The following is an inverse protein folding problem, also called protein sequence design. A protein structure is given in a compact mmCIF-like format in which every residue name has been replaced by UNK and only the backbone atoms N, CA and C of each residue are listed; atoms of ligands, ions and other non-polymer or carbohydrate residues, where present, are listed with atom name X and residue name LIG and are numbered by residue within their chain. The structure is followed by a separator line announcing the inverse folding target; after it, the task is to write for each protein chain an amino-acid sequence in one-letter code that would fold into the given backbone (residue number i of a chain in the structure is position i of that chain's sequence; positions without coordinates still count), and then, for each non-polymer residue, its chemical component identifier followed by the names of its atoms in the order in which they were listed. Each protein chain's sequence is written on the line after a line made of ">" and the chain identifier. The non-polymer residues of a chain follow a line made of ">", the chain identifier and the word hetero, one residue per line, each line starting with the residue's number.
data_IF_379050450195
#
_entry.id   IF_379050450195
#
_cell.length_a   1.000
_cell.length_b   1.000
_cell.length_c   1.000
_cell.angle_alpha   90.00
_cell.angle_beta   90.00
_cell.angle_gamma   90.00
#
_symmetry.space_group_name_H-M   'P 1'
#
loop_
_entity.id
_entity.type
_entity.pdbx_description
1 polymer ?
#
# COMPACT_ATOMS: atom_id res chain seq x y z
N UNK A 1 -4.01 23.09 48.33
CA UNK A 1 -2.69 23.59 47.36
C UNK A 1 -3.44 22.05 46.47
N UNK A 2 -3.98 22.00 45.33
CA UNK A 2 -4.26 21.03 44.50
C UNK A 2 -3.95 21.22 43.05
N UNK A 3 -2.94 20.63 42.90
CA UNK A 3 -1.87 19.91 41.89
C UNK A 3 -3.10 19.85 41.07
N UNK A 4 -3.53 20.52 39.92
CA UNK A 4 -4.36 19.83 38.73
C UNK A 4 -3.03 19.32 37.77
N UNK A 5 -3.99 17.92 38.08
CA UNK A 5 -3.11 17.04 36.89
C UNK A 5 -3.44 17.30 35.77
N UNK A 6 -3.01 18.00 34.99
CA UNK A 6 -3.38 18.54 33.36
C UNK A 6 -2.62 17.15 32.67
N UNK A 7 -4.13 16.46 32.32
CA UNK A 7 -3.90 15.68 31.50
C UNK A 7 -4.00 16.33 30.23
N UNK A 8 -3.31 16.38 29.68
CA UNK A 8 -2.52 16.64 28.38
C UNK A 8 -3.68 16.14 27.29
N UNK A 9 -4.92 16.10 26.85
CA UNK A 9 -5.46 15.54 26.10
C UNK A 9 -4.73 15.39 24.88
N UNK A 10 -4.51 13.91 24.83
CA UNK A 10 -3.93 13.54 23.18
C UNK A 10 -4.60 13.43 22.01
N UNK A 11 -4.14 14.25 21.00
CA UNK A 11 -5.31 14.62 19.61
C UNK A 11 -5.76 13.48 19.42
N UNK A 12 -6.69 13.31 18.51
CA UNK A 12 -6.68 11.95 17.83
C UNK A 12 -6.22 11.59 16.66
N UNK A 13 -5.53 10.51 16.22
CA UNK A 13 -4.49 10.11 15.79
C UNK A 13 -5.71 9.01 14.54
N UNK A 14 -4.75 9.85 13.30
CA UNK A 14 -5.69 8.86 11.61
C UNK A 14 -4.29 7.83 11.50
N UNK A 15 -3.86 6.68 11.42
CA UNK A 15 -2.88 6.21 10.36
C UNK A 15 -3.40 5.79 9.60
N UNK A 16 -2.55 6.30 8.44
CA UNK A 16 -2.70 5.94 7.13
C UNK A 16 -1.74 4.43 6.98
N UNK A 17 -2.18 3.57 6.21
CA UNK A 17 -1.24 2.06 5.70
C UNK A 17 -0.73 2.56 4.25
N UNK A 18 -0.02 2.69 3.70
CA UNK A 18 -0.06 3.07 2.26
C UNK A 18 1.03 1.65 1.77
N UNK A 19 0.73 1.76 0.41
CA UNK A 19 1.86 0.55 -0.07
C UNK A 19 2.76 0.96 -0.61
N UNK A 20 4.19 1.07 -0.29
CA UNK A 20 5.71 1.34 -0.50
C UNK A 20 5.37 1.39 -2.23
N UNK A 21 6.97 2.15 -2.43
CA UNK A 21 6.91 2.16 -3.90
C UNK A 21 8.09 1.30 -4.17
N UNK A 22 7.74 0.40 -5.56
CA UNK A 22 8.86 -0.09 -6.42
C UNK A 22 10.55 0.98 -6.76
N UNK A 23 9.89 1.82 -6.49
CA UNK A 23 10.97 3.41 -7.25
C UNK A 23 11.57 3.83 -6.29
N UNK A 24 13.05 4.12 -6.46
CA UNK A 24 13.59 4.66 -5.12
C UNK A 24 14.09 5.73 -5.33
N UNK A 25 14.33 6.68 -4.83
CA UNK A 25 15.01 8.34 -5.33
C UNK A 25 16.45 7.94 -4.90
N UNK A 26 17.29 6.72 -4.54
CA UNK A 26 19.10 6.31 -4.31
C UNK A 26 19.27 5.03 -4.97
N UNK A 27 20.40 5.09 -5.14
CA UNK A 27 21.14 3.76 -5.75
C UNK A 27 20.89 2.74 -5.06
N UNK A 28 20.36 1.48 -5.52
CA UNK A 28 20.38 0.41 -5.02
C UNK A 28 21.61 -0.45 -4.61
N UNK A 29 22.06 -0.69 -3.91
CA UNK A 29 23.24 -1.63 -3.64
C UNK A 29 23.37 -3.05 -4.33
N UNK A 30 23.58 -4.07 -4.72
CA UNK A 30 23.65 -4.98 -5.24
C UNK A 30 23.11 -6.19 -4.51
N UNK A 31 23.73 -6.24 -3.04
CA UNK A 31 23.59 -6.76 -2.00
C UNK A 31 22.20 -6.65 -1.49
N UNK A 32 21.52 -5.62 -1.56
CA UNK A 32 20.38 -5.14 -1.01
C UNK A 32 19.47 -5.02 -2.41
N UNK A 33 19.19 -6.15 -3.45
CA UNK A 33 18.41 -6.45 -4.10
C UNK A 33 17.75 -8.27 -4.13
N UNK A 34 16.82 -8.56 -3.62
CA UNK A 34 16.42 -9.49 -3.24
C UNK A 34 16.72 -10.47 -4.01
N UNK A 35 16.72 -10.56 -5.47
CA UNK A 35 17.36 -11.93 -6.17
C UNK A 35 18.75 -11.75 -6.23
N UNK A 36 19.59 -10.88 -5.31
CA UNK A 36 20.69 -11.57 -5.03
C UNK A 36 21.18 -12.22 -3.67
N UNK A 37 19.72 -12.79 -2.98
CA UNK A 37 19.72 -13.56 -1.72
C UNK A 37 19.62 -14.74 -2.12
N UNK A 38 20.40 -15.50 -1.70
CA UNK A 38 20.62 -17.11 -2.22
C UNK A 38 19.48 -17.85 -0.81
N UNK A 39 18.60 -18.97 -1.23
CA UNK A 39 18.12 -19.85 0.00
C UNK A 39 17.79 -20.72 -0.55
N UNK A 40 16.75 -22.03 0.18
CA UNK A 40 16.74 -23.14 -0.28
C UNK A 40 14.78 -22.61 -0.09
N UNK A 41 14.54 -21.84 0.88
CA UNK A 41 13.09 -21.56 1.18
C UNK A 41 12.87 -20.21 1.49
N UNK A 42 11.72 -19.78 1.87
CA UNK A 42 11.08 -18.70 1.74
C UNK A 42 11.57 -17.98 3.19
N UNK A 43 11.78 -18.68 4.01
CA UNK A 43 11.98 -18.66 5.46
C UNK A 43 13.62 -18.26 5.70
N UNK A 44 14.21 -19.17 4.69
CA UNK A 44 16.20 -19.24 4.57
C UNK A 44 15.97 -17.83 3.68
N UNK A 45 15.47 -17.29 3.25
CA UNK A 45 15.48 -16.20 2.29
C UNK A 45 15.18 -14.88 3.03
N UNK A 46 14.24 -14.86 3.72
CA UNK A 46 13.71 -13.82 4.59
C UNK A 46 15.06 -14.10 5.38
N UNK A 47 14.89 -14.83 6.69
CA UNK A 47 16.43 -14.64 7.36
C UNK A 47 17.37 -13.87 7.29
N UNK A 48 18.16 -14.69 5.58
CA UNK A 48 19.18 -13.86 4.96
C UNK A 48 19.20 -12.64 4.58
N UNK A 49 17.89 -11.96 4.06
CA UNK A 49 17.24 -10.49 3.40
C UNK A 49 17.71 -9.67 4.65
N UNK A 50 16.77 -10.19 6.09
CA UNK A 50 17.00 -9.40 7.79
C UNK A 50 18.10 -9.34 7.66
N UNK A 51 18.99 -10.17 7.63
CA UNK A 51 20.16 -9.75 8.26
C UNK A 51 21.40 -8.83 6.97
N UNK A 52 21.03 -8.95 5.44
CA UNK A 52 21.38 -7.95 5.29
C UNK A 52 20.52 -6.46 5.20
N UNK A 53 19.80 -6.49 5.69
CA UNK A 53 19.40 -5.15 6.25
C UNK A 53 19.34 -4.66 7.91
N UNK A 54 19.75 -5.39 8.25
CA UNK A 54 20.66 -4.95 9.55
C UNK A 54 21.97 -4.86 9.45
N UNK A 55 22.65 -5.09 8.68
CA UNK A 55 23.66 -4.93 8.31
C UNK A 55 24.05 -3.51 7.74
N UNK A 56 24.31 -1.94 8.24
CA UNK A 56 24.03 -1.17 7.23
C UNK A 56 25.61 -0.91 6.16
N UNK A 57 27.01 -1.02 7.02
CA UNK A 57 28.02 -0.67 6.64
C UNK A 57 28.08 0.80 6.68
N UNK A 58 28.42 0.80 4.85
CA UNK A 58 28.55 2.44 4.60
C UNK A 58 27.32 2.85 3.51
N UNK A 59 26.16 1.81 3.74
CA UNK A 59 25.20 1.88 2.68
C UNK A 59 24.37 3.12 3.43
N UNK A 60 24.10 4.10 2.63
CA UNK A 60 23.39 5.68 3.27
C UNK A 60 21.80 5.16 4.07
N UNK A 61 21.39 5.68 5.19
CA UNK A 61 20.11 5.24 5.78
C UNK A 61 19.40 6.65 5.44
N UNK A 62 18.22 6.51 4.91
CA UNK A 62 16.84 8.05 4.73
C UNK A 62 15.81 7.13 5.21
N UNK A 63 15.07 8.33 5.56
CA UNK A 63 13.92 8.71 5.65
C UNK A 63 12.89 7.68 4.54
N UNK A 64 11.91 6.77 5.08
CA UNK A 64 11.30 5.90 4.71
C UNK A 64 10.39 6.85 3.22
N UNK A 65 9.95 8.01 3.80
CA UNK A 65 9.18 9.18 3.43
C UNK A 65 10.53 9.63 2.04
N UNK A 66 11.54 9.73 2.31
CA UNK A 66 12.41 10.38 1.09
C UNK A 66 12.68 9.21 -0.03
N UNK A 67 13.00 7.94 0.73
CA UNK A 67 13.49 6.95 -0.30
C UNK A 67 12.32 6.45 -1.90
N UNK A 68 11.30 6.91 -0.86
CA UNK A 68 10.20 6.17 -1.94
C UNK A 68 9.90 6.92 -3.12
N UNK A 69 9.87 6.79 -4.26
CA UNK A 69 9.35 7.85 -5.76
C UNK A 69 8.19 7.31 -6.11
N UNK A 70 8.46 7.79 -7.15
CA UNK A 70 6.85 7.74 -8.30
C UNK A 70 5.60 8.14 -7.99
N UNK A 71 4.78 8.61 -9.20
CA UNK A 71 3.96 9.28 -8.49
C UNK A 71 2.88 8.85 -7.18
N UNK A 72 2.32 8.09 -7.37
CA UNK A 72 2.07 7.34 -5.85
C UNK A 72 2.21 8.36 -4.56
N UNK A 73 3.81 7.52 -4.42
CA UNK A 73 4.36 8.19 -2.90
C UNK A 73 4.62 9.70 -2.95
N UNK A 74 4.54 10.53 -4.42
CA UNK A 74 4.66 11.98 -4.57
C UNK A 74 3.69 12.51 -4.00
N UNK A 75 2.23 11.67 -4.01
CA UNK A 75 0.61 12.27 -2.93
C UNK A 75 0.63 11.88 -1.72
N UNK A 76 1.55 10.74 -1.53
CA UNK A 76 1.53 10.25 -0.22
C UNK A 76 2.06 11.35 0.90
N UNK A 77 3.48 11.58 -0.07
CA UNK A 77 4.02 12.34 0.75
C UNK A 77 3.73 13.89 1.28
N UNK A 78 2.56 13.91 0.69
CA UNK A 78 1.58 15.15 1.47
C UNK A 78 0.31 14.61 2.71
N UNK A 79 0.51 13.57 2.93
CA UNK A 79 -0.73 13.08 3.90
C UNK A 79 -0.66 14.04 5.27
N UNK A 80 0.91 13.80 5.90
CA UNK A 80 0.92 14.16 7.25
C UNK A 80 0.24 15.85 7.32
N UNK A 81 0.44 16.70 6.14
CA UNK A 81 -0.40 18.00 6.09
C UNK A 81 -1.49 18.52 5.67
N UNK A 82 -2.20 17.38 5.75
CA UNK A 82 -3.44 17.16 5.55
C UNK A 82 -4.55 16.99 6.94
N UNK A 83 -4.03 17.13 7.79
CA UNK A 83 -4.67 17.29 9.15
C UNK A 83 -5.22 18.02 9.89
N UNK A 84 -6.48 17.83 10.14
CA UNK A 84 -7.19 19.35 11.04
C UNK A 84 -6.26 19.47 12.30
N UNK A 85 -6.36 21.24 12.64
CA UNK A 85 -5.53 21.46 13.84
C UNK A 85 -5.59 20.37 15.25
N UNK A 86 -7.14 19.78 15.51
CA UNK A 86 -7.30 19.38 16.70
C UNK A 86 -7.13 17.60 16.57
N UNK A 87 -5.83 17.48 15.47
CA UNK A 87 -6.02 15.73 14.93
C UNK A 87 -4.27 15.64 14.57
N UNK A 88 -3.78 14.39 14.49
CA UNK A 88 -2.50 14.01 13.59
C UNK A 88 -2.78 12.75 12.91
N UNK A 89 -2.15 13.25 12.15
CA UNK A 89 -1.85 12.07 10.61
C UNK A 89 -0.23 11.07 10.74
N UNK A 90 -0.28 9.77 10.97
CA UNK A 90 0.82 9.65 11.40
C UNK A 90 1.03 8.32 9.80
N UNK A 91 1.98 8.40 8.73
CA UNK A 91 2.02 7.77 7.53
C UNK A 91 2.62 6.74 7.89
N UNK A 92 2.40 5.57 7.29
CA UNK A 92 2.74 4.17 7.54
C UNK A 92 3.43 3.81 6.15
N UNK A 93 4.38 2.97 6.06
CA UNK A 93 4.33 1.72 4.80
C UNK A 93 4.66 0.95 5.02
N UNK A 94 3.46 0.03 4.04
CA UNK A 94 3.78 -1.23 3.98
C UNK A 94 4.78 -1.30 2.89
N UNK A 95 6.15 -1.96 3.28
CA UNK A 95 7.10 -2.16 2.65
C UNK A 95 7.40 -3.72 2.24
N UNK A 96 7.70 -4.13 0.82
CA UNK A 96 7.66 -5.41 0.97
C UNK A 96 9.44 -6.00 1.17
N UNK A 97 10.16 -4.61 1.35
CA UNK A 97 11.63 -5.41 2.06
C UNK A 97 11.63 -4.97 3.80
N UNK A 98 10.75 -4.22 4.43
CA UNK A 98 11.11 -3.88 5.62
C UNK A 98 9.81 -4.52 6.54
N UNK A 99 8.80 -4.84 5.88
CA UNK A 99 7.18 -4.75 6.80
C UNK A 99 6.63 -3.55 7.19
N UNK A 100 5.94 -3.58 8.33
CA UNK A 100 5.11 -2.14 8.34
C UNK A 100 6.17 -1.33 9.02
N UNK A 101 6.54 -0.08 8.52
CA UNK A 101 7.12 1.25 9.02
C UNK A 101 6.88 2.49 9.05
N UNK A 102 6.71 3.37 10.50
CA UNK A 102 6.82 4.43 9.78
C UNK A 102 7.56 5.10 9.12
N UNK A 103 7.08 6.48 8.58
CA UNK A 103 7.72 6.78 7.25
C UNK A 103 8.95 7.65 7.42
N UNK A 104 8.79 7.84 8.29
CA UNK A 104 10.14 8.39 9.35
C UNK A 104 11.61 7.86 9.53
N UNK A 105 11.07 6.16 9.37
CA UNK A 105 12.20 5.31 9.69
C UNK A 105 13.27 5.25 8.67
N UNK A 106 14.72 5.34 9.22
CA UNK A 106 15.87 5.73 8.67
C UNK A 106 15.89 3.79 7.61
N UNK A 107 15.74 3.48 6.31
CA UNK A 107 16.21 3.07 5.66
C UNK A 107 17.20 2.95 4.12
N UNK A 108 18.28 1.81 4.23
CA UNK A 108 18.75 1.59 3.23
C UNK A 108 17.80 0.79 1.89
N UNK A 109 18.21 1.59 0.57
CA UNK A 109 17.63 1.52 -0.48
C UNK A 109 17.81 -0.02 -0.82
N UNK A 110 16.67 -0.49 -1.38
CA UNK A 110 16.40 -2.09 -2.14
C UNK A 110 16.01 -2.36 -2.91
N UNK A 111 15.81 -3.45 -3.34
CA UNK A 111 15.07 -3.71 -4.49
C UNK A 111 14.18 -5.20 -4.23
N UNK A 112 13.08 -5.28 -4.00
CA UNK A 112 12.44 -6.35 -3.98
C UNK A 112 10.82 -5.97 -4.08
N UNK A 113 10.01 -6.89 -4.30
CA UNK A 113 8.56 -6.95 -5.05
C UNK A 113 7.72 -8.17 -4.83
N UNK A 114 5.97 -7.66 -5.11
CA UNK A 114 5.33 -8.74 -4.39
C UNK A 114 5.00 -8.99 -5.92
N UNK A 115 5.26 -8.67 -7.46
CA UNK A 115 5.16 -9.32 -8.75
C UNK A 115 5.50 -10.37 -8.48
N UNK A 116 5.18 -11.70 -9.28
CA UNK A 116 5.51 -12.48 -9.69
C UNK A 116 6.18 -12.80 -10.77
N UNK A 117 7.29 -13.34 -10.46
CA UNK A 117 8.18 -13.48 -12.39
C UNK A 117 9.30 -12.67 -12.27
N UNK A 118 9.54 -11.58 -11.22
CA UNK A 118 10.57 -10.92 -11.67
C UNK A 118 12.04 -11.57 -11.23
N UNK A 119 12.88 -10.56 -10.96
CA UNK A 119 14.45 -11.51 -10.30
C UNK A 119 13.99 -11.03 -8.67
N UNK A 120 13.55 -9.73 -8.53
CA UNK A 120 13.35 -9.61 -6.91
C UNK A 120 12.11 -9.74 -6.66
N UNK A 121 11.28 -10.73 -7.07
CA UNK A 121 9.94 -11.04 -6.69
C UNK A 121 10.67 -11.65 -5.19
N UNK A 122 9.19 -11.91 -3.82
CA UNK A 122 9.76 -12.55 -3.03
C UNK A 122 9.70 -13.88 -2.99
N UNK A 123 9.86 -14.89 -2.31
CA UNK A 123 9.94 -16.61 -2.20
C UNK A 123 8.48 -16.52 -1.88
N UNK A 124 7.61 -17.78 -2.68
CA UNK A 124 6.62 -18.02 -2.41
C UNK A 124 5.50 -17.41 -2.15
N UNK A 125 4.57 -17.83 -1.06
CA UNK A 125 3.34 -16.93 -0.72
C UNK A 125 3.95 -15.45 0.03
N UNK A 126 3.18 -14.32 -0.78
CA UNK A 126 3.36 -13.32 0.19
C UNK A 126 3.20 -12.77 1.57
N UNK A 127 1.99 -13.40 1.69
CA UNK A 127 1.29 -13.23 3.02
C UNK A 127 2.68 -14.12 3.60
N UNK A 128 3.04 -15.49 3.76
CA UNK A 128 4.27 -15.90 4.22
C UNK A 128 5.29 -15.12 4.77
N UNK A 129 5.74 -14.31 3.59
CA UNK A 129 6.70 -13.47 3.28
C UNK A 129 6.71 -12.01 4.11
N UNK A 130 5.22 -11.55 4.10
CA UNK A 130 4.74 -10.57 5.73
C UNK A 130 4.42 -10.50 6.83
N UNK A 131 4.58 -12.11 6.94
CA UNK A 131 4.29 -13.19 8.42
C UNK A 131 5.71 -12.47 8.85
N UNK A 132 6.75 -13.04 8.28
CA UNK A 132 8.20 -13.17 8.51
C UNK A 132 8.98 -11.58 9.20
N UNK A 133 8.67 -11.14 8.08
CA UNK A 133 8.91 -9.10 7.80
C UNK A 133 8.43 -9.06 9.08
N UNK A 134 7.39 -9.07 9.31
CA UNK A 134 6.59 -8.84 11.04
C UNK A 134 7.04 -9.42 12.42
N UNK A 135 7.56 -9.80 12.39
CA UNK A 135 8.21 -10.29 13.21
C UNK A 135 9.95 -9.91 13.26
N UNK A 136 10.59 -9.37 12.93
CA UNK A 136 11.84 -8.62 13.09
C UNK A 136 11.41 -7.20 13.64
N UNK A 137 12.36 -7.15 14.21
CA UNK A 137 12.57 -5.83 14.97
C UNK A 137 12.67 -4.04 14.21
N UNK A 138 13.51 -4.66 12.97
CA UNK A 138 13.24 -3.60 12.05
C UNK A 138 14.14 -2.38 12.41
N UNK A 139 14.35 -1.50 11.14
CA UNK A 139 14.98 -0.27 11.39
C UNK A 139 14.20 0.99 12.74
N UNK A 140 12.62 0.69 13.12
CA UNK A 140 12.23 1.42 13.60
C UNK A 140 11.78 0.52 15.13
N UNK A 141 12.78 -0.29 16.04
CA UNK A 141 12.00 -0.68 17.31
C UNK A 141 10.91 -0.76 18.03
N UNK A 142 10.80 0.56 17.98
CA UNK A 142 9.62 1.40 18.95
C UNK A 142 8.48 1.35 18.90
N UNK A 143 8.42 0.89 16.94
CA UNK A 143 6.92 1.23 16.85
C UNK A 143 6.30 -0.36 16.16
N UNK A 144 4.97 -0.11 16.68
CA UNK A 144 4.54 -1.84 15.48
C UNK A 144 4.92 -2.06 14.85
N UNK A 145 5.20 -3.61 14.42
CA UNK A 145 5.81 -4.40 13.13
C UNK A 145 5.12 -4.91 12.60
N UNK A 146 3.42 -5.04 13.12
CA UNK A 146 2.81 -5.09 12.53
C UNK A 146 1.30 -4.26 12.48
N UNK A 147 0.29 -4.68 11.17
CA UNK A 147 -0.85 -3.95 11.41
C UNK A 147 -1.77 -4.31 12.73
N UNK A 148 -1.68 -5.57 13.04
CA UNK A 148 -2.30 -6.05 14.57
C UNK A 148 -1.63 -5.32 15.64
N UNK A 149 -0.36 -5.04 15.73
CA UNK A 149 0.57 -4.04 17.02
C UNK A 149 -0.16 -2.79 16.60
N UNK A 150 -0.05 -2.25 15.29
CA UNK A 150 -0.35 -1.19 15.57
C UNK A 150 -1.88 -0.64 15.83
N UNK A 151 -3.12 -1.40 15.51
CA UNK A 151 -4.63 -1.16 15.90
C UNK A 151 -4.68 -1.47 17.45
N UNK A 152 -3.88 -2.66 18.01
CA UNK A 152 -3.56 -2.76 19.50
C UNK A 152 -3.38 -1.86 20.42
N UNK A 153 -2.15 -0.99 19.71
CA UNK A 153 -1.91 0.07 20.39
C UNK A 153 -2.44 1.19 20.77
N UNK A 154 -3.21 1.58 19.71
CA UNK A 154 -4.20 2.60 19.76
C UNK A 154 -5.37 2.68 18.90
N UNK A 155 -6.61 1.84 19.64
CA UNK A 155 -7.52 1.06 19.34
C UNK A 155 -8.80 2.06 18.91
N UNK A 156 -8.34 3.28 19.67
CA UNK A 156 -10.00 4.13 19.22
C UNK A 156 -9.22 5.34 17.87
N UNK A 157 -8.00 5.04 17.26
CA UNK A 157 -7.88 5.43 16.24
C UNK A 157 -8.69 5.50 14.81
N UNK A 158 -8.84 6.49 14.01
CA UNK A 158 -9.05 6.49 12.50
C UNK A 158 -7.52 4.98 11.75
N UNK A 159 -8.18 4.08 10.98
CA UNK A 159 -7.43 3.48 10.48
C UNK A 159 -7.70 3.39 9.19
N UNK A 160 -6.72 4.54 8.15
CA UNK A 160 -7.32 4.15 6.24
C UNK A 160 -5.98 3.52 5.97
N UNK A 161 -6.26 2.42 5.33
CA UNK A 161 -5.47 1.69 4.51
C UNK A 161 -5.56 1.85 2.91
N UNK A 162 -4.16 2.82 2.36
CA UNK A 162 -4.41 3.01 1.20
C UNK A 162 -3.48 1.67 0.23
N UNK A 163 -3.98 0.57 0.12
CA UNK A 163 -2.92 -0.63 -0.31
C UNK A 163 -3.33 -0.82 -2.09
N UNK A 164 -2.98 -1.22 -2.85
CA UNK A 164 -2.69 -2.17 -3.58
C UNK A 164 -3.59 -4.02 -3.53
N UNK A 165 -3.84 -4.04 -4.47
CA UNK A 165 -4.52 -5.64 -4.63
C UNK A 165 -3.35 -6.80 -4.47
N UNK A 166 -1.87 -6.57 -4.69
CA UNK A 166 -1.06 -7.25 -4.00
C UNK A 166 -0.82 -7.20 -2.48
N UNK A 167 -0.88 -6.12 -2.33
CA UNK A 167 -0.27 -5.21 -0.64
C UNK A 167 -1.51 -6.31 0.27
N UNK A 168 -2.80 -5.96 -0.09
CA UNK A 168 -4.02 -6.44 0.99
C UNK A 168 -4.13 -7.62 0.96
N UNK A 169 -3.52 -8.11 -0.36
CA UNK A 169 -3.29 -10.18 -0.19
C UNK A 169 -1.90 -10.78 0.52
N UNK A 170 -1.02 -9.66 0.76
CA UNK A 170 -0.61 -9.85 1.80
C UNK A 170 -0.14 -9.85 2.90
N UNK A 171 -0.89 -8.80 2.98
CA UNK A 171 -1.43 -8.35 5.05
C UNK A 171 -2.63 -8.74 5.02
N UNK A 172 -3.27 -9.52 4.54
CA UNK A 172 -4.79 -10.11 4.70
C UNK A 172 -5.10 -10.73 6.41
N UNK A 173 -4.41 -11.58 6.68
CA UNK A 173 -4.19 -12.30 8.00
C UNK A 173 -4.04 -11.28 8.81
N UNK A 174 -3.27 -10.28 8.68
CA UNK A 174 -2.89 -9.42 9.85
C UNK A 174 -3.52 -8.27 10.15
N UNK A 175 -4.27 -7.88 8.94
CA UNK A 175 -5.68 -6.96 8.70
C UNK A 175 -6.58 -7.61 9.97
N UNK A 176 -7.29 -8.62 9.32
CA UNK A 176 -7.85 -9.70 9.37
C UNK A 176 -8.25 -9.62 11.30
N UNK A 177 -7.14 -10.03 11.86
CA UNK A 177 -6.32 -10.29 13.20
C UNK A 177 -6.27 -8.51 13.56
N UNK A 178 -6.21 -7.69 13.15
CA UNK A 178 -5.93 -5.96 13.53
C UNK A 178 -7.49 -5.57 13.65
N UNK A 179 -9.08 -6.11 13.05
CA UNK A 179 -10.04 -5.86 13.10
C UNK A 179 -10.44 -6.63 14.41
N UNK A 180 -9.40 -7.41 15.35
CA UNK A 180 -10.47 -7.78 16.69
C UNK A 180 -9.94 -6.53 18.09
N UNK A 181 -9.51 -5.77 17.42
CA UNK A 181 -8.63 -5.01 18.23
C UNK A 181 -9.20 -3.24 18.12
N UNK A 182 -9.89 -3.32 16.97
CA UNK A 182 -10.33 -1.92 16.55
C UNK A 182 -11.91 -1.54 17.43
N UNK A 183 -12.09 0.04 18.52
CA UNK A 183 -13.00 0.18 19.40
C UNK A 183 -14.26 0.66 18.41
N UNK A 184 -14.33 1.17 17.32
CA UNK A 184 -15.18 1.72 16.44
C UNK A 184 -15.28 0.86 15.05
N UNK A 185 -15.39 0.15 14.22
CA UNK A 185 -15.27 -0.89 12.83
C UNK A 185 -15.77 0.30 12.08
N UNK A 186 -16.45 1.43 12.08
CA UNK A 186 -16.28 2.68 11.31
C UNK A 186 -15.33 3.43 11.05
N UNK A 187 -14.40 3.66 11.85
CA UNK A 187 -13.09 3.76 12.00
C UNK A 187 -11.89 3.15 11.09
N UNK A 188 -12.38 2.12 10.37
CA UNK A 188 -11.60 1.16 9.57
C UNK A 188 -11.71 1.30 8.14
N UNK A 189 -11.23 2.33 7.00
CA UNK A 189 -11.66 2.14 6.03
C UNK A 189 -10.29 1.34 4.89
N UNK A 190 -10.91 0.99 3.69
CA UNK A 190 -9.75 0.12 2.62
C UNK A 190 -10.22 0.74 2.07
N UNK A 191 -9.05 1.71 1.30
CA UNK A 191 -9.13 2.50 0.01
C UNK A 191 -8.33 1.21 -1.06
N UNK A 192 -9.12 0.92 -2.32
CA UNK A 192 -8.06 -0.09 -3.31
C UNK A 192 -8.88 -0.35 -4.38
N UNK A 193 -9.14 1.28 -5.38
CA UNK A 193 -9.54 0.86 -6.04
C UNK A 193 -8.90 -0.12 -7.54
N UNK A 194 -9.68 -1.24 -7.32
CA UNK A 194 -9.56 -2.39 -8.64
C UNK A 194 -9.55 -3.73 -7.37
N UNK A 195 -9.38 -3.46 -5.88
CA UNK A 195 -9.92 -4.97 -5.35
C UNK A 195 -11.34 -5.31 -5.43
N UNK A 196 -11.32 -6.21 -5.28
CA UNK A 196 -13.05 -6.77 -4.75
C UNK A 196 -12.39 -7.26 -3.54
N UNK A 197 -12.53 -7.44 -2.70
CA UNK A 197 -12.30 -7.31 -1.24
C UNK A 197 -13.99 -8.41 -0.93
N UNK A 198 -13.39 -9.78 -0.49
CA UNK A 198 -14.27 -10.82 -0.40
C UNK A 198 -13.79 -10.85 1.46
N UNK A 199 -15.15 -12.04 2.27
CA UNK A 199 -14.83 -12.17 3.62
C UNK A 199 -14.95 -10.86 4.27
N UNK A 200 -14.10 -11.11 5.51
CA UNK A 200 -14.09 -10.25 6.55
C UNK A 200 -13.93 -9.07 6.28
N UNK A 201 -13.25 -8.50 5.50
CA UNK A 201 -12.22 -7.36 4.95
C UNK A 201 -13.48 -7.08 3.98
N UNK A 202 -14.22 -7.23 3.61
CA UNK A 202 -15.59 -6.50 2.08
C UNK A 202 -16.33 -5.63 3.32
N UNK A 203 -16.60 -5.96 4.76
CA UNK A 203 -17.20 -4.73 5.36
C UNK A 203 -16.09 -3.35 5.83
N UNK A 204 -15.26 -3.36 5.62
CA UNK A 204 -14.61 -2.45 5.43
C UNK A 204 -14.13 -1.44 4.62
N UNK A 205 -14.45 -2.25 3.17
CA UNK A 205 -14.09 -1.72 2.06
C UNK A 205 -15.29 0.02 2.23
N UNK A 206 -14.21 0.59 1.30
CA UNK A 206 -14.90 1.75 0.67
C UNK A 206 -15.37 1.61 -0.56
N UNK A 207 -16.50 2.26 -1.60
CA UNK A 207 -16.38 2.04 -3.09
C UNK A 207 -15.16 2.73 -3.68
N UNK A 208 -14.75 2.58 -4.10
CA UNK A 208 -13.66 2.75 -5.35
C UNK A 208 -13.88 1.74 -6.45
N UNK A 209 -13.24 2.16 -7.15
CA UNK A 209 -12.69 1.70 -8.77
C UNK A 209 -12.66 2.99 -9.57
N UNK A 210 -11.94 1.93 -11.21
CA UNK A 210 -10.92 2.65 -11.82
C UNK A 210 -11.66 4.15 -12.76
N UNK A 211 -13.16 3.94 -12.34
CA UNK A 211 -13.76 5.20 -13.09
C UNK A 211 -13.64 6.45 -12.23
N UNK A 212 -13.25 5.98 -11.04
CA UNK A 212 -12.87 7.70 -10.56
C UNK A 212 -11.15 7.73 -10.61
N UNK A 213 -10.27 7.62 -11.97
CA UNK A 213 -9.24 7.82 -12.47
C UNK A 213 -9.98 9.19 -13.30
N UNK A 214 -11.01 9.52 -13.75
CA UNK A 214 -11.68 10.44 -14.57
C UNK A 214 -11.48 11.42 -13.50
N UNK A 215 -12.22 11.64 -12.48
CA UNK A 215 -12.58 12.83 -11.15
C UNK A 215 -10.47 13.25 -10.72
N UNK A 216 -10.08 12.23 -10.63
CA UNK A 216 -8.64 12.71 -9.51
C UNK A 216 -7.63 12.82 -11.13
N UNK A 217 -7.63 12.29 -11.63
CA UNK A 217 -6.52 12.39 -13.07
C UNK A 217 -5.73 11.31 -12.75
N UNK A 218 -4.62 11.88 -13.43
CA UNK A 218 -2.74 11.11 -13.31
C UNK A 218 -3.15 9.56 -13.41
N UNK A 219 -1.91 8.81 -12.84
CA UNK A 219 -2.11 7.47 -12.77
C UNK A 219 -2.93 6.37 -12.64
N UNK A 220 -2.70 5.57 -12.73
CA UNK A 220 -3.89 4.30 -12.63
C UNK A 220 -3.97 4.17 -11.40
N UNK A 221 -1.91 3.73 -11.20
CA UNK A 221 -1.15 3.70 -9.73
C UNK A 221 -1.15 4.49 -8.53
N UNK A 222 -1.46 6.05 -9.05
CA UNK A 222 -1.58 6.49 -7.93
C UNK A 222 -3.59 6.52 -7.49
N UNK A 223 -3.96 6.13 -8.17
CA UNK A 223 -4.94 6.48 -7.73
C UNK A 223 -5.77 6.18 -6.75
N UNK A 224 -5.20 5.14 -5.61
CA UNK A 224 -5.58 4.86 -3.93
C UNK A 224 -4.75 6.22 -3.78
N UNK A 225 -4.04 6.53 -4.23
CA UNK A 225 -3.07 7.63 -3.09
C UNK A 225 -4.15 9.28 -2.95
N UNK A 226 -4.48 9.14 -4.45
CA UNK A 226 -5.33 10.43 -4.76
C UNK A 226 -6.61 10.09 -3.80
N UNK A 227 -7.65 9.14 -3.88
CA UNK A 227 -8.79 9.08 -3.31
C UNK A 227 -8.36 9.05 -2.00
N UNK A 228 -7.37 8.51 -1.37
CA UNK A 228 -6.90 8.95 0.55
C UNK A 228 -6.35 10.39 0.51
N UNK A 229 -5.81 11.02 -0.37
CA UNK A 229 -5.86 12.24 -0.11
C UNK A 229 -6.80 13.54 -0.34
N UNK A 230 -7.93 12.67 -0.61
CA UNK A 230 -9.27 14.01 -1.13
C UNK A 230 -10.10 13.03 0.46
N UNK A 231 -10.06 11.96 1.07
CA UNK A 231 -10.55 11.90 2.37
C UNK A 231 -10.27 12.49 3.22
N UNK A 232 -8.61 12.64 3.10
CA UNK A 232 -8.21 12.86 4.73
C UNK A 232 -8.19 14.72 4.62
N UNK A 233 -8.49 15.09 3.47
CA UNK A 233 -8.37 16.85 3.01
C UNK A 233 -9.89 16.72 3.21
N UNK A 234 -10.82 16.59 2.85
CA UNK A 234 -12.07 16.74 3.53
C UNK A 234 -13.01 16.72 4.28
N UNK A 235 -11.84 15.77 5.44
CA UNK A 235 -11.94 15.74 7.15
C UNK A 235 -12.82 14.57 7.34
N UNK A 236 -12.83 13.38 6.23
CA UNK A 236 -13.89 12.42 6.41
C UNK A 236 -12.79 11.05 7.14
N UNK A 237 -13.53 10.75 8.17
CA UNK A 237 -13.14 10.14 9.45
C UNK A 237 -13.59 8.90 9.13
N UNK A 238 -15.02 7.88 8.75
CA UNK A 238 -15.51 6.82 8.88
C UNK A 238 -15.73 6.56 7.62
N UNK A 239 -16.12 4.86 7.65
CA UNK A 239 -15.95 4.76 6.50
C UNK A 239 -17.58 4.22 6.04
N UNK A 240 -18.50 5.00 6.79
CA UNK A 240 -19.45 5.82 6.43
C UNK A 240 -19.85 6.94 5.61
N UNK A 241 -18.99 7.77 6.05
CA UNK A 241 -19.15 8.98 5.25
C UNK A 241 -18.40 9.32 4.14
N UNK A 242 -16.94 8.07 4.16
CA UNK A 242 -16.37 7.96 2.89
C UNK A 242 -16.75 7.20 1.87
N UNK A 243 -17.78 6.23 1.90
CA UNK A 243 -18.80 5.21 1.44
C UNK A 243 -19.93 6.16 0.54
N UNK A 244 -20.19 7.30 1.41
CA UNK A 244 -21.49 8.28 0.72
C UNK A 244 -20.50 9.10 -0.11
N UNK A 245 -19.24 9.65 0.08
CA UNK A 245 -18.81 10.72 -0.81
C UNK A 245 -18.34 9.86 -1.76
N UNK A 246 -18.06 8.72 -1.78
CA UNK A 246 -17.42 8.02 -3.53
C UNK A 246 -18.18 7.82 -4.28
N UNK A 247 -19.51 7.47 -3.23
CA UNK A 247 -20.81 6.74 -4.23
C UNK A 247 -21.10 8.10 -5.18
N UNK A 248 -21.33 8.80 -4.52
CA UNK A 248 -21.29 10.44 -5.22
C UNK A 248 -20.77 10.64 -6.37
N UNK A 249 -19.39 10.25 -6.25
CA UNK A 249 -18.28 10.99 -7.43
C UNK A 249 -18.17 9.57 -8.46
N UNK A 250 -18.99 8.87 -7.71
CA UNK A 250 -18.84 7.37 -9.12
C UNK A 250 -20.50 7.16 -9.66
N UNK A 251 -21.24 7.80 -8.92
CA UNK A 251 -22.40 8.35 -9.50
C UNK A 251 -22.71 9.27 -10.99
N UNK A 252 -21.53 10.04 -10.45
CA UNK A 252 -21.45 11.54 -11.82
C UNK A 252 -20.67 10.75 -12.72
N UNK A 253 -19.59 9.42 -12.65
CA UNK A 253 -18.58 8.74 -13.88
C UNK A 253 -19.71 7.96 -14.60
N UNK A 254 -19.17 7.96 -16.27
CA UNK A 254 -19.41 7.03 -17.10
C UNK A 254 -19.59 5.53 -16.54
N UNK A 255 -20.21 4.78 -17.14
CA UNK A 255 -20.20 3.22 -16.49
C UNK A 255 -19.15 2.87 -17.52
N UNK A 256 -18.64 1.92 -16.26
CA UNK A 256 -17.19 1.09 -17.47
C UNK A 256 -17.75 0.35 -18.56
N UNK A 257 -16.86 0.79 -19.73
CA UNK A 257 -17.68 -0.04 -21.10
C UNK A 257 -16.75 -1.41 -20.32
N UNK A 258 -18.31 -2.09 -21.24
CA UNK A 258 -18.17 -3.77 -21.04
C UNK A 258 -17.05 -3.50 -22.06
N UNK A 259 -16.46 -4.17 -21.60
CA UNK A 259 -15.29 -4.96 -23.01
C UNK A 259 -15.62 -6.17 -23.38
N UNK A 260 -16.21 -6.10 -24.86
CA UNK A 260 -16.91 -7.02 -25.31
C UNK A 260 -15.60 -7.88 -25.76
N UNK A 261 -15.29 -9.31 -25.59
CA UNK A 261 -14.33 -10.09 -25.76
C UNK A 261 -14.06 -10.80 -27.16
N UNK A 262 -15.22 -10.44 -27.97
CA UNK A 262 -15.79 -11.10 -29.46
C UNK A 262 -15.02 -9.72 -30.09
N UNK A 263 -15.14 -8.77 -29.78
CA UNK A 263 -14.45 -7.71 -31.02
C UNK A 263 -13.25 -7.85 -30.63
N UNK A 264 -12.29 -8.15 -29.44
CA UNK A 264 -10.99 -8.11 -29.81
C UNK A 264 -10.07 -9.66 -30.25
N UNK A 265 -10.77 -10.59 -30.41
CA UNK A 265 -10.53 -11.78 -31.06
C UNK A 265 -11.20 -11.55 -32.30
N UNK A 266 -11.90 -10.53 -32.90
CA UNK A 266 -12.29 -10.22 -34.33
C UNK A 266 -11.14 -9.83 -34.98
N UNK A 267 -10.20 -8.56 -33.73
CA UNK A 267 -9.52 -7.68 -34.21
C UNK A 267 -8.03 -7.99 -34.42
N UNK A 268 -7.76 -9.47 -33.40
CA UNK A 268 -6.52 -10.09 -33.45
C UNK A 268 -6.55 -11.13 -34.59
N UNK A 269 -7.20 -11.67 -35.30
CA UNK A 269 -7.68 -12.56 -36.48
C UNK A 269 -7.98 -11.80 -37.61
N UNK A 270 -8.29 -10.36 -37.88
CA UNK A 270 -8.27 -9.51 -38.88
C UNK A 270 -6.84 -8.88 -39.22
N UNK A 271 -5.85 -8.63 -37.84
CA UNK A 271 -4.51 -8.23 -38.28
C UNK A 271 -3.62 -9.45 -38.69
N UNK A 272 -3.81 -11.06 -38.12
CA UNK A 272 -3.08 -11.94 -38.88
C UNK A 272 -3.19 -12.53 -39.66
N UNK A 273 -4.46 -12.08 -40.43
CA UNK A 273 -5.08 -12.15 -42.01
C UNK A 273 -4.26 -11.00 -42.78
N UNK A 274 -4.25 -9.97 -42.30
CA UNK A 274 -3.33 -9.03 -42.91
C UNK A 274 -1.80 -8.70 -43.17
N UNK A 275 -1.15 -9.76 -41.54
CA UNK A 275 -0.03 -10.01 -41.89
C UNK A 275 0.21 -11.56 -42.95
N UNK A 276 -0.60 -12.16 -43.31
CA UNK A 276 -0.52 -13.37 -43.88
C UNK A 276 -0.66 -13.07 -45.38
N UNK A 277 -1.04 -11.89 -45.81
CA UNK A 277 -1.84 -11.20 -47.09
C UNK A 277 -0.71 -10.30 -47.85
N UNK A 278 0.31 -9.52 -46.89
CA UNK A 278 1.69 -8.89 -47.26
C UNK A 278 2.44 -10.02 -47.48
N UNK A 279 2.78 -11.37 -47.01
CA UNK A 279 3.77 -12.06 -47.04
C UNK A 279 3.68 -12.68 -49.02
N UNK A 280 2.59 -12.45 -49.47
CA UNK A 280 2.18 -13.19 -50.65
C UNK A 280 2.40 -12.46 -52.11
N UNK A 281 2.60 -11.54 -52.20
CA UNK A 281 3.21 -11.04 -53.33
C UNK A 281 4.37 -11.27 -54.24
N UNK A 282 4.59 -12.06 -55.04
CA UNK A 282 5.31 -12.74 -56.24
C UNK A 282 6.29 -12.00 -57.02
N UNK A 283 7.38 -11.82 -56.68
CA UNK A 283 8.44 -11.18 -57.72
C UNK A 283 7.94 -11.75 -58.97
#
# INVERSE_FOLDING_TARGET
>A
MTEGNGHQRQLPTVHVIITCSNQKSYPIPARLQLGQVPGRSAADRACKWITRLSQTGDTPQVAALELYAGEHWSVARGYPALHKPEEVIRLWACSVGYGLIPVEAPIMPYHATLTPGQADSVPGAAASWWSLLSQWHGPAPQHPRSIRALVAADPAAVFMFVLSKSYLRACRADIAAACEYIADPDRLLIVSAGARLQGDLAAFAVPADARLQAHYGGTRRALNARIGADLLSTGIRSKEEAAGHLARLLAAQPPIPRYDRKKQSDREILRSEEHTSELQSPC
#
